data_IF_322977158177
#
_entry.id   IF_322977158177
#
_cell.length_a   1.000
_cell.length_b   1.000
_cell.length_c   1.000
_cell.angle_alpha   90.00
_cell.angle_beta   90.00
_cell.angle_gamma   90.00
#
_symmetry.space_group_name_H-M   'P 1'
#
loop_
_entity.id
_entity.type
_entity.pdbx_description
1 polymer ?
#
# COMPACT_ATOMS: atom_id res chain seq x y z
N UNK A 1 1.73 30.02 47.87
CA UNK A 1 1.07 29.98 49.23
C UNK A 1 -0.09 29.14 48.34
N UNK A 2 -0.59 27.58 48.65
CA UNK A 2 -1.88 27.29 48.70
C UNK A 2 -3.22 27.80 49.44
N UNK A 3 -4.16 27.82 49.09
CA UNK A 3 -5.29 27.70 49.92
C UNK A 3 -6.44 28.82 48.84
N UNK A 4 -7.51 28.07 48.21
CA UNK A 4 -9.10 27.79 48.64
C UNK A 4 -9.89 26.89 47.96
N UNK A 5 -10.24 26.01 48.86
CA UNK A 5 -11.48 25.13 48.36
C UNK A 5 -12.30 25.66 47.92
N UNK A 6 -13.67 24.63 47.27
CA UNK A 6 -14.75 23.97 47.49
C UNK A 6 -14.98 23.03 46.17
N UNK A 7 -15.28 21.73 46.78
CA UNK A 7 -16.19 21.00 46.79
C UNK A 7 -18.00 21.30 46.24
N UNK A 8 -18.31 20.95 45.18
CA UNK A 8 -19.68 20.96 45.18
C UNK A 8 -20.21 19.12 44.89
N UNK A 9 -20.64 19.29 45.93
CA UNK A 9 -21.62 17.85 46.32
C UNK A 9 -23.16 17.82 45.36
N UNK A 10 -23.60 17.01 44.28
CA UNK A 10 -24.25 16.39 44.54
C UNK A 10 -24.62 15.25 44.53
N UNK A 11 -24.90 13.95 45.10
CA UNK A 11 -24.97 12.94 44.78
C UNK A 11 -26.83 12.34 44.69
N UNK A 12 -27.02 11.78 43.49
CA UNK A 12 -27.66 11.14 43.14
C UNK A 12 -27.83 9.81 42.99
N UNK A 13 -28.81 8.98 44.01
CA UNK A 13 -28.59 7.60 44.47
C UNK A 13 -29.76 6.79 43.26
N UNK A 14 -29.15 5.51 42.97
CA UNK A 14 -29.48 4.46 42.16
C UNK A 14 -30.88 4.30 42.64
N UNK A 15 -31.86 4.48 41.86
CA UNK A 15 -32.48 3.72 41.64
C UNK A 15 -33.07 2.46 40.45
N UNK A 16 -32.52 0.85 40.97
CA UNK A 16 -33.15 0.15 40.21
C UNK A 16 -34.27 -0.14 39.70
N UNK A 17 -34.49 -0.09 38.12
CA UNK A 17 -35.74 -1.21 37.58
C UNK A 17 -35.28 -1.79 36.47
N UNK A 18 -34.57 -3.77 36.83
CA UNK A 18 -35.50 -4.40 36.84
C UNK A 18 -36.54 -5.15 35.71
N UNK A 19 -35.47 -6.14 34.88
CA UNK A 19 -36.09 -6.46 33.91
C UNK A 19 -35.73 -7.49 32.88
N UNK A 20 -35.75 -8.97 33.75
CA UNK A 20 -35.16 -10.36 32.79
C UNK A 20 -35.74 -10.35 31.66
N UNK A 21 -34.82 -10.79 31.04
CA UNK A 21 -35.02 -12.01 29.79
C UNK A 21 -36.11 -12.20 28.93
N UNK A 22 -35.84 -12.49 27.65
CA UNK A 22 -37.10 -13.12 27.09
C UNK A 22 -36.82 -13.19 25.23
N UNK A 23 -35.85 -14.04 24.91
CA UNK A 23 -35.98 -15.61 24.42
C UNK A 23 -35.78 -15.32 23.10
N UNK A 24 -34.48 -16.20 22.52
CA UNK A 24 -34.23 -16.54 21.22
C UNK A 24 -35.38 -16.90 20.07
N UNK A 25 -35.31 -16.11 18.80
CA UNK A 25 -35.96 -17.24 17.45
C UNK A 25 -34.95 -17.60 16.94
N UNK A 26 -35.12 -18.48 16.28
CA UNK A 26 -34.36 -19.23 15.24
C UNK A 26 -34.44 -19.00 13.73
N UNK A 27 -32.81 -18.68 13.50
CA UNK A 27 -32.61 -19.18 11.98
C UNK A 27 -33.68 -18.82 10.86
N UNK A 28 -33.39 -17.49 10.31
CA UNK A 28 -33.58 -17.43 9.05
C UNK A 28 -32.46 -16.44 8.22
N UNK A 29 -31.71 -17.06 7.18
CA UNK A 29 -30.45 -16.78 6.57
C UNK A 29 -31.19 -15.53 4.74
N UNK A 30 -31.03 -14.40 5.45
CA UNK A 30 -31.44 -13.28 4.48
C UNK A 30 -30.56 -12.31 4.22
N UNK A 31 -29.39 -12.37 3.49
CA UNK A 31 -28.26 -11.73 3.11
C UNK A 31 -27.60 -10.75 3.50
N UNK A 32 -26.70 -10.65 3.18
CA UNK A 32 -24.99 -9.81 2.91
C UNK A 32 -25.49 -8.68 3.85
N UNK A 33 -24.48 -8.94 4.97
CA UNK A 33 -23.54 -8.21 5.58
C UNK A 33 -22.65 -8.46 6.24
N UNK A 34 -21.54 -8.81 6.07
CA UNK A 34 -20.44 -9.54 7.21
C UNK A 34 -19.32 -8.57 6.90
N UNK A 35 -19.00 -8.38 7.61
CA UNK A 35 -17.75 -7.30 8.45
C UNK A 35 -18.12 -7.79 9.73
N UNK A 36 -16.45 -7.47 9.93
CA UNK A 36 -15.81 -8.40 11.38
C UNK A 36 -15.22 -9.76 11.39
N UNK A 37 -14.19 -10.31 12.02
CA UNK A 37 -13.32 -9.45 12.50
C UNK A 37 -11.60 -10.45 12.63
N UNK A 38 -10.70 -9.57 12.06
CA UNK A 38 -9.17 -9.38 12.53
C UNK A 38 -8.42 -9.18 11.41
N UNK A 39 -7.71 -8.14 11.38
CA UNK A 39 -6.83 -7.27 10.53
C UNK A 39 -7.10 -6.36 9.64
N UNK A 40 -7.17 -5.41 10.18
CA UNK A 40 -6.92 -3.83 9.30
C UNK A 40 -7.60 -3.22 8.10
N UNK A 41 -8.72 -2.25 8.29
CA UNK A 41 -8.91 -0.95 7.80
C UNK A 41 -7.83 -0.85 6.05
N UNK A 42 -8.72 -0.78 5.44
CA UNK A 42 -8.24 0.10 3.91
C UNK A 42 -8.12 -1.05 3.15
N UNK A 43 -9.29 -1.68 2.22
CA UNK A 43 -8.47 -2.12 0.61
C UNK A 43 -8.62 -0.94 0.31
N UNK A 44 -7.82 -0.43 0.11
CA UNK A 44 -7.26 0.68 -1.04
C UNK A 44 -7.04 -0.04 -2.24
N UNK A 45 -7.05 0.07 -3.87
CA UNK A 45 -6.68 -1.28 -4.58
C UNK A 45 -5.50 -1.66 -4.98
N UNK A 46 -4.59 -1.60 -3.86
CA UNK A 46 -3.33 -2.15 -3.21
C UNK A 46 -2.98 -3.54 -2.69
N UNK A 47 -3.75 -4.36 -3.22
CA UNK A 47 -3.87 -5.31 -2.13
C UNK A 47 -3.89 -7.11 -3.14
N UNK A 48 -3.87 -6.69 -4.76
CA UNK A 48 -3.83 -7.96 -5.49
C UNK A 48 -2.12 -7.84 -5.65
N UNK A 49 -1.56 -8.76 -4.62
CA UNK A 49 0.16 -8.62 -4.49
C UNK A 49 0.31 -10.00 -4.34
N UNK A 50 0.25 -11.09 -5.34
CA UNK A 50 -0.07 -12.26 -4.95
C UNK A 50 0.78 -13.00 -4.70
N UNK A 51 2.27 -12.90 -5.06
CA UNK A 51 3.49 -13.30 -4.35
C UNK A 51 4.41 -12.50 -3.40
N UNK A 52 3.95 -11.04 -3.21
CA UNK A 52 4.23 -10.16 -1.66
C UNK A 52 5.82 -9.65 -1.86
N UNK A 53 6.12 -9.62 -3.31
CA UNK A 53 7.40 -8.88 -3.68
C UNK A 53 7.44 -7.66 -3.39
N UNK A 54 6.17 -7.23 -3.29
CA UNK A 54 5.93 -5.49 -3.35
C UNK A 54 5.41 -4.88 -4.62
N UNK A 55 5.06 -5.45 -5.63
CA UNK A 55 5.07 -5.18 -6.79
C UNK A 55 3.71 -5.92 -7.53
N UNK A 56 2.26 -4.78 -7.07
CA UNK A 56 1.18 -5.16 -7.56
C UNK A 56 0.47 -6.39 -8.53
N UNK A 57 -0.25 -6.95 -8.66
CA UNK A 57 -0.71 -7.60 -9.36
C UNK A 57 -1.14 -7.13 -11.12
N UNK A 58 -1.56 -6.13 -11.12
CA UNK A 58 -2.19 -5.30 -11.72
C UNK A 58 -1.11 -4.47 -12.54
N UNK A 59 0.30 -4.17 -11.79
CA UNK A 59 1.34 -3.23 -12.51
C UNK A 59 1.76 -4.68 -13.49
N UNK A 60 2.36 -5.71 -12.25
CA UNK A 60 3.01 -7.14 -13.05
C UNK A 60 2.74 -7.32 -14.20
N UNK A 61 1.04 -7.46 -14.71
CA UNK A 61 0.33 -7.78 -15.86
C UNK A 61 0.35 -6.57 -16.76
N UNK A 62 0.52 -5.24 -16.43
CA UNK A 62 0.80 -4.10 -17.03
C UNK A 62 2.14 -4.20 -17.85
N UNK A 63 3.31 -4.77 -17.10
CA UNK A 63 4.71 -4.48 -17.88
C UNK A 63 5.30 -5.92 -18.15
N UNK A 64 4.27 -7.38 -18.00
CA UNK A 64 4.52 -8.24 -18.38
C UNK A 64 5.33 -9.11 -17.14
N UNK A 65 5.47 -8.95 -16.43
CA UNK A 65 6.01 -9.66 -14.97
C UNK A 65 4.94 -10.80 -14.86
N UNK A 66 5.54 -11.91 -13.54
CA UNK A 66 4.34 -12.49 -13.54
C UNK A 66 4.00 -12.72 -12.33
N UNK A 67 2.84 -12.45 -11.73
CA UNK A 67 2.26 -12.30 -10.54
C UNK A 67 2.48 -13.23 -9.52
N UNK A 68 2.71 -14.57 -9.82
CA UNK A 68 3.22 -15.15 -8.85
C UNK A 68 4.71 -16.16 -8.64
N UNK A 69 5.87 -15.13 -9.25
CA UNK A 69 6.93 -15.47 -9.15
C UNK A 69 7.87 -13.85 -8.62
N UNK A 70 7.87 -14.11 -6.82
CA UNK A 70 8.39 -13.25 -6.34
C UNK A 70 9.80 -12.70 -6.80
N UNK A 71 10.88 -12.99 -7.42
CA UNK A 71 11.94 -13.08 -7.49
C UNK A 71 12.20 -12.25 -8.40
N UNK A 72 11.02 -12.23 -9.48
CA UNK A 72 11.08 -11.45 -10.98
C UNK A 72 10.84 -9.66 -10.38
N UNK A 73 10.56 -9.39 -9.37
CA UNK A 73 10.83 -7.79 -8.84
C UNK A 73 11.78 -7.75 -8.51
N UNK A 74 12.81 -8.70 -8.25
CA UNK A 74 14.45 -8.57 -8.23
C UNK A 74 15.50 -9.44 -9.37
N UNK A 75 14.80 -9.66 -10.10
CA UNK A 75 15.40 -9.69 -11.97
C UNK A 75 15.24 -7.97 -12.46
N UNK A 76 16.17 -7.90 -13.33
CA UNK A 76 17.01 -6.74 -13.90
C UNK A 76 16.45 -7.31 -15.90
N UNK A 77 15.45 -7.29 -16.00
CA UNK A 77 14.79 -7.85 -17.29
C UNK A 77 15.04 -6.95 -18.54
N UNK A 78 15.47 -6.17 -18.79
CA UNK A 78 16.12 -5.04 -19.74
C UNK A 78 17.71 -4.88 -19.35
N UNK A 79 18.42 -5.26 -18.37
CA UNK A 79 20.01 -5.45 -18.26
C UNK A 79 20.55 -4.09 -18.47
N UNK A 80 19.77 -3.23 -17.37
CA UNK A 80 20.62 -1.88 -17.87
C UNK A 80 21.04 -1.23 -15.79
N UNK A 81 21.20 -2.54 -15.23
CA UNK A 81 21.21 -2.78 -13.48
C UNK A 81 20.57 -1.80 -12.66
N UNK A 82 19.02 -2.35 -12.74
CA UNK A 82 18.13 -1.73 -12.41
C UNK A 82 17.46 -2.88 -11.87
N UNK A 83 16.37 -3.27 -11.14
CA UNK A 83 15.64 -4.15 -10.52
C UNK A 83 14.42 -4.04 -11.06
N UNK A 84 13.44 -4.73 -11.26
CA UNK A 84 12.38 -4.00 -11.73
C UNK A 84 11.78 -3.70 -10.96
N UNK A 85 11.51 -4.04 -9.56
CA UNK A 85 10.96 -3.33 -8.16
C UNK A 85 11.52 -1.87 -8.25
N UNK A 86 13.05 -1.61 -8.19
CA UNK A 86 13.39 0.27 -8.59
C UNK A 86 12.71 0.65 -9.75
N UNK A 87 12.89 0.35 -10.92
CA UNK A 87 12.03 0.81 -12.09
C UNK A 87 10.59 1.34 -12.06
N UNK A 88 10.07 0.39 -11.21
CA UNK A 88 8.58 0.52 -10.79
C UNK A 88 8.24 1.93 -9.98
N UNK A 89 9.03 1.81 -8.73
CA UNK A 89 9.40 2.95 -7.86
C UNK A 89 9.57 4.20 -8.72
N UNK A 90 10.38 3.92 -9.64
CA UNK A 90 11.13 5.55 -10.46
C UNK A 90 9.91 5.87 -11.19
N UNK A 91 9.71 4.79 -11.50
CA UNK A 91 8.34 5.07 -13.21
C UNK A 91 8.72 4.56 -14.17
N UNK A 92 10.25 4.21 -14.42
CA UNK A 92 10.60 4.00 -15.23
C UNK A 92 9.79 2.24 -16.24
N UNK A 93 10.41 1.82 -16.86
CA UNK A 93 9.97 1.09 -18.30
C UNK A 93 10.49 -0.21 -17.75
N UNK A 94 9.91 -1.74 -16.81
CA UNK A 94 11.28 -2.57 -16.87
C UNK A 94 11.65 -3.69 -17.73
N UNK A 95 11.05 -3.14 -18.94
CA UNK A 95 11.33 -3.90 -20.45
C UNK A 95 12.12 -2.64 -21.39
N UNK A 96 12.69 -2.00 -20.84
CA UNK A 96 12.93 -0.45 -21.43
C UNK A 96 14.48 -0.36 -20.95
N UNK A 97 15.34 -0.34 -21.08
CA UNK A 97 16.86 -0.09 -20.30
C UNK A 97 16.94 1.79 -20.81
N UNK A 98 16.25 2.24 -21.49
CA UNK A 98 16.57 3.89 -22.17
C UNK A 98 15.07 4.36 -22.30
N UNK A 99 14.12 4.76 -20.84
CA UNK A 99 12.85 4.78 -20.92
C UNK A 99 12.65 6.25 -21.53
N UNK A 100 13.84 7.01 -21.52
CA UNK A 100 12.93 8.04 -22.16
C UNK A 100 13.73 8.53 -23.57
N UNK A 101 14.25 7.65 -24.00
CA UNK A 101 15.01 7.62 -25.15
C UNK A 101 15.95 8.33 -25.57
N UNK A 102 17.11 9.36 -24.58
CA UNK A 102 18.27 9.86 -24.73
C UNK A 102 19.78 8.82 -24.84
N UNK A 103 19.53 8.02 -25.26
CA UNK A 103 20.83 6.89 -25.23
C UNK A 103 21.68 6.29 -24.45
N UNK A 104 21.02 7.02 -22.73
CA UNK A 104 21.78 6.78 -21.77
C UNK A 104 20.65 5.68 -20.83
N UNK A 105 20.98 4.64 -20.22
CA UNK A 105 20.61 3.50 -19.78
C UNK A 105 19.90 4.25 -18.14
N UNK A 106 18.08 3.85 -17.93
CA UNK A 106 17.79 4.25 -17.00
C UNK A 106 18.55 4.29 -15.53
N UNK A 107 19.12 3.12 -15.23
CA UNK A 107 20.19 2.97 -14.12
C UNK A 107 21.39 3.78 -14.31
N UNK A 108 22.25 3.72 -15.75
CA UNK A 108 23.36 4.92 -15.15
C UNK A 108 22.65 5.92 -14.84
N UNK A 109 21.20 6.48 -15.25
CA UNK A 109 20.98 8.07 -14.83
C UNK A 109 20.50 7.55 -13.39
N UNK A 110 20.55 6.95 -12.85
CA UNK A 110 20.25 6.86 -11.33
C UNK A 110 21.15 6.53 -10.61
N UNK A 111 22.37 6.01 -11.38
CA UNK A 111 23.32 5.97 -11.02
C UNK A 111 24.20 7.43 -10.52
N UNK A 112 24.07 8.63 -11.53
CA UNK A 112 24.89 9.33 -12.03
C UNK A 112 23.29 10.74 -10.95
N UNK A 113 22.63 10.02 -10.79
CA UNK A 113 21.36 11.28 -10.01
C UNK A 113 21.15 12.28 -11.12
N UNK A 114 20.58 11.77 -12.35
CA UNK A 114 20.07 11.99 -12.96
C UNK A 114 18.78 12.07 -13.14
N UNK A 115 17.50 12.26 -14.19
CA UNK A 115 16.13 12.00 -14.21
C UNK A 115 15.77 10.71 -15.48
N UNK A 116 15.71 9.61 -14.61
CA UNK A 116 15.33 8.87 -15.91
C UNK A 116 13.80 8.92 -16.72
N UNK A 117 13.10 9.81 -16.88
CA UNK A 117 12.00 10.14 -17.23
C UNK A 117 12.20 11.20 -18.12
N UNK A 118 13.49 11.85 -18.17
CA UNK A 118 13.77 12.82 -18.83
C UNK A 118 14.69 13.24 -19.87
N UNK A 119 14.72 12.53 -21.20
CA UNK A 119 15.77 13.15 -21.84
C UNK A 119 16.75 14.14 -22.01
N UNK A 120 16.40 15.11 -21.13
CA UNK A 120 17.69 16.60 -21.11
C UNK A 120 18.03 16.40 -20.05
N UNK A 121 17.96 15.60 -19.13
CA UNK A 121 18.35 15.53 -17.66
C UNK A 121 19.93 14.76 -17.77
N UNK A 122 20.34 13.83 -18.38
CA UNK A 122 21.71 13.20 -19.44
C UNK A 122 22.72 14.19 -18.70
N UNK A 123 24.27 13.62 -18.83
CA UNK A 123 24.83 14.98 -18.42
C UNK A 123 25.27 14.72 -20.60
N UNK A 124 24.92 16.27 -20.12
CA UNK A 124 25.01 17.16 -21.63
C UNK A 124 26.53 16.95 -22.58
N UNK A 125 26.11 16.34 -23.74
CA UNK A 125 27.07 16.12 -24.52
C UNK A 125 27.90 17.77 -24.73
N UNK A 126 28.83 17.84 -23.99
CA UNK A 126 29.92 18.67 -24.20
C UNK A 126 31.19 18.67 -24.96
#
# INVERSE_FOLDING_TARGET
MVWFTRFLKVSICFLFVSGCAFKADSHGVGSQKQVVESGDNGKTGTADDTDGDGIPDKIEKAWGLDPNDPSDAREDLDSDALTNLEEINLGTNPKNADTDGDGILDGDEVLNGTDPLDATSGPADT
#
